data_IF_401131294118
#
_entry.id   IF_401131294118
#
_cell.length_a   1.000
_cell.length_b   1.000
_cell.length_c   1.000
_cell.angle_alpha   90.00
_cell.angle_beta   90.00
_cell.angle_gamma   90.00
#
_symmetry.space_group_name_H-M   'P 1'
#
loop_
_entity.id
_entity.type
_entity.pdbx_description
1 polymer ?
#
# COMPACT_ATOMS: atom_id res chain seq x y z
N UNK A 1 22.03 -4.94 -16.13
CA UNK A 1 20.56 -4.97 -15.71
C UNK A 1 20.60 -6.46 -15.65
N UNK A 2 20.26 -7.03 -14.62
CA UNK A 2 19.91 -8.33 -14.32
C UNK A 2 18.94 -9.00 -13.46
N UNK A 3 17.85 -8.61 -13.73
CA UNK A 3 16.53 -7.99 -13.00
C UNK A 3 16.15 -9.88 -13.08
N UNK A 4 15.39 -9.97 -12.74
CA UNK A 4 14.49 -11.57 -12.89
C UNK A 4 13.48 -11.41 -12.74
N UNK A 5 12.94 -10.23 -12.96
CA UNK A 5 11.41 -9.73 -12.87
C UNK A 5 10.42 -10.33 -13.92
N UNK A 6 9.29 -11.30 -13.85
CA UNK A 6 8.32 -11.86 -14.70
C UNK A 6 7.34 -10.63 -15.18
N UNK A 7 7.78 -9.75 -15.06
CA UNK A 7 6.59 -8.40 -15.62
C UNK A 7 6.28 -7.27 -14.57
N UNK A 8 5.14 -7.15 -13.87
CA UNK A 8 5.36 -6.43 -12.42
C UNK A 8 5.32 -6.97 -10.91
N UNK A 9 5.69 -8.21 -11.49
CA UNK A 9 6.24 -8.61 -10.14
C UNK A 9 8.12 -7.97 -9.50
N UNK A 10 7.62 -7.72 -8.24
CA UNK A 10 9.35 -7.51 -7.16
C UNK A 10 9.36 -8.81 -7.48
N UNK A 11 11.22 -8.52 -7.30
CA UNK A 11 11.88 -9.96 -7.00
C UNK A 11 12.10 -9.84 -5.34
N UNK A 12 12.27 -10.90 -4.52
CA UNK A 12 11.96 -11.04 -3.81
C UNK A 12 13.14 -10.73 -2.98
N UNK A 13 14.30 -10.13 -3.59
CA UNK A 13 15.48 -9.64 -3.50
C UNK A 13 15.51 -7.75 -2.92
N UNK A 14 14.17 -7.81 -3.35
CA UNK A 14 13.52 -6.09 -3.83
C UNK A 14 12.62 -5.88 -2.79
N UNK A 15 12.07 -6.71 -1.83
CA UNK A 15 11.38 -6.85 -0.72
C UNK A 15 12.19 -5.62 0.46
N UNK A 16 11.19 -4.73 0.97
CA UNK A 16 11.37 -4.14 1.99
C UNK A 16 10.95 -4.64 3.17
N UNK A 17 12.05 -4.90 4.09
CA UNK A 17 12.26 -5.34 5.25
C UNK A 17 12.32 -4.58 7.08
N UNK A 18 12.46 -5.23 7.99
CA UNK A 18 12.65 -3.84 9.17
C UNK A 18 14.47 -3.67 8.91
N UNK A 19 14.76 -4.83 8.18
CA UNK A 19 16.44 -5.11 8.37
C UNK A 19 17.11 -4.01 7.39
N UNK A 20 16.69 -3.61 6.45
CA UNK A 20 16.97 -3.23 5.21
C UNK A 20 16.33 -1.34 4.73
N UNK A 21 15.55 -1.26 5.88
CA UNK A 21 14.35 -0.46 6.14
C UNK A 21 14.80 1.36 5.62
N UNK A 22 16.41 1.52 6.45
CA UNK A 22 16.55 2.60 6.05
C UNK A 22 17.38 3.04 5.04
N UNK A 23 18.06 1.89 4.78
CA UNK A 23 18.42 2.13 2.70
C UNK A 23 17.22 1.90 2.04
N UNK A 24 16.16 1.38 2.21
CA UNK A 24 15.01 1.12 1.36
C UNK A 24 14.06 2.91 1.40
N UNK A 25 14.09 3.47 2.49
CA UNK A 25 13.72 4.71 2.62
C UNK A 25 14.78 5.68 1.80
N UNK A 26 16.25 5.88 2.28
CA UNK A 26 16.99 6.50 1.59
C UNK A 26 16.54 6.03 -0.14
N UNK A 27 16.76 5.00 -0.67
CA UNK A 27 16.85 4.91 -1.75
C UNK A 27 14.94 5.45 -2.54
N UNK A 28 14.02 5.16 -1.68
CA UNK A 28 12.55 5.57 -2.24
C UNK A 28 12.59 7.32 -2.45
N UNK A 29 13.26 7.97 -1.34
CA UNK A 29 13.02 9.29 -1.05
C UNK A 29 14.12 10.10 -2.29
N UNK A 30 15.39 9.21 -2.49
CA UNK A 30 16.40 9.83 -3.81
C UNK A 30 15.65 9.86 -5.17
N UNK A 31 14.87 8.44 -4.99
CA UNK A 31 14.32 8.14 -6.42
C UNK A 31 12.97 9.48 -6.56
N UNK A 32 12.16 9.81 -5.38
CA UNK A 32 10.96 10.70 -5.95
C UNK A 32 11.78 11.74 -6.24
N UNK A 33 12.68 12.48 -5.71
CA UNK A 33 13.57 13.69 -5.67
C UNK A 33 14.20 13.83 -7.37
N UNK A 34 14.33 12.66 -7.47
CA UNK A 34 15.05 12.81 -9.80
C UNK A 34 13.55 12.73 -10.12
N UNK A 35 12.84 12.09 -9.97
CA UNK A 35 11.65 11.89 -10.76
C UNK A 35 10.64 13.02 -10.60
N UNK A 36 10.64 14.06 -9.38
CA UNK A 36 9.61 15.09 -9.21
C UNK A 36 8.16 14.54 -9.20
N UNK A 37 8.31 13.10 -8.57
CA UNK A 37 6.84 12.81 -8.26
C UNK A 37 6.92 12.13 -7.23
N UNK A 38 5.82 12.13 -6.08
CA UNK A 38 5.18 10.61 -5.21
C UNK A 38 5.66 9.45 -5.74
N UNK A 39 6.30 8.89 -5.27
CA UNK A 39 6.65 7.55 -5.38
C UNK A 39 6.03 6.45 -4.22
N UNK A 40 5.33 5.51 -4.44
CA UNK A 40 4.75 4.60 -3.34
C UNK A 40 4.87 3.10 -3.83
N UNK A 41 5.81 2.61 -3.00
CA UNK A 41 6.54 1.54 -3.52
C UNK A 41 5.46 0.22 -2.36
N UNK A 42 5.02 -0.59 -2.79
CA UNK A 42 4.21 -1.61 -2.20
C UNK A 42 4.93 -3.13 -1.92
N UNK A 43 4.19 -3.51 -0.94
CA UNK A 43 4.78 -4.77 -0.12
C UNK A 43 4.58 -5.25 0.93
N UNK A 44 5.44 -5.97 1.73
CA UNK A 44 4.71 -6.16 3.24
C UNK A 44 4.85 -5.00 4.31
N UNK A 45 6.05 -4.13 3.98
CA UNK A 45 6.12 -2.62 4.63
C UNK A 45 5.71 -1.58 2.90
N UNK A 46 4.92 -0.90 3.01
CA UNK A 46 5.01 -0.01 2.04
C UNK A 46 5.56 1.21 2.30
N UNK A 47 6.19 2.03 1.21
CA UNK A 47 6.64 3.19 1.10
C UNK A 47 5.91 4.50 0.01
N UNK A 48 5.73 5.50 0.67
CA UNK A 48 5.24 6.56 0.40
C UNK A 48 6.08 7.56 0.48
N UNK A 49 6.50 7.96 -0.53
CA UNK A 49 7.78 9.59 -0.40
C UNK A 49 7.17 10.57 -1.18
N UNK A 50 7.36 11.71 -1.14
CA UNK A 50 7.58 12.78 -2.05
C UNK A 50 9.35 13.32 -2.55
N UNK A 51 10.29 12.59 -1.34
CA UNK A 51 11.71 12.51 -1.89
C UNK A 51 11.93 13.73 -0.75
N UNK A 52 10.87 14.13 0.13
CA UNK A 52 11.77 14.92 1.54
C UNK A 52 11.07 14.36 2.47
N UNK A 53 10.13 13.46 2.92
CA UNK A 53 9.37 12.69 3.80
C UNK A 53 8.97 11.40 3.37
N UNK A 54 9.23 10.39 3.85
CA UNK A 54 8.56 8.96 3.84
C UNK A 54 7.66 8.21 4.47
N UNK A 55 6.06 8.42 4.37
CA UNK A 55 5.34 7.18 4.94
C UNK A 55 6.06 5.89 4.71
N UNK A 56 6.23 5.23 6.20
CA UNK A 56 6.06 3.93 6.26
C UNK A 56 4.82 3.36 6.49
N UNK A 57 4.42 2.20 6.13
CA UNK A 57 3.06 1.75 6.13
C UNK A 57 3.12 -0.15 6.45
N UNK A 58 2.41 -0.25 7.56
CA UNK A 58 2.69 -1.77 8.23
C UNK A 58 0.98 -2.37 7.82
N UNK A 59 0.40 -2.04 7.09
CA UNK A 59 -1.28 -2.55 7.01
C UNK A 59 -1.15 -3.54 5.96
N UNK A 60 -1.81 -4.28 6.37
CA UNK A 60 -2.11 -5.25 5.17
C UNK A 60 -2.10 -6.37 5.49
N UNK A 61 -1.66 -7.49 4.31
CA UNK A 61 -2.27 -9.03 5.06
C UNK A 61 -1.06 -9.58 3.86
N UNK A 62 -0.30 -10.91 4.12
CA UNK A 62 -0.04 -11.63 2.77
C UNK A 62 -1.11 -12.31 2.11
N UNK A 63 -2.04 -12.62 2.09
CA UNK A 63 -3.38 -13.34 1.56
C UNK A 63 -3.83 -12.17 0.32
N UNK A 64 -3.60 -10.81 0.37
CA UNK A 64 -3.61 -10.07 -0.94
C UNK A 64 -3.15 -10.26 -1.69
N UNK A 65 -1.73 -10.70 -1.99
CA UNK A 65 -0.82 -10.71 -2.91
C UNK A 65 -1.90 -12.45 -3.77
N UNK A 66 -2.57 -12.91 -3.40
CA UNK A 66 -2.88 -14.21 -3.95
C UNK A 66 -4.83 -13.57 -4.52
N UNK A 67 -4.75 -12.46 -4.52
CA UNK A 67 -5.76 -11.81 -5.08
C UNK A 67 -5.22 -11.11 -6.89
N UNK A 68 -5.93 -11.58 -7.97
CA UNK A 68 -5.64 -10.93 -9.10
C UNK A 68 -6.08 -9.11 -9.10
N UNK A 69 -5.30 -8.41 -9.24
CA UNK A 69 -5.99 -6.69 -9.36
C UNK A 69 -6.11 -5.86 -8.44
N UNK A 70 -5.58 -6.60 -7.05
CA UNK A 70 -4.97 -5.75 -5.76
C UNK A 70 -4.59 -4.53 -5.96
N UNK A 71 -3.51 -4.45 -6.66
CA UNK A 71 -2.91 -3.24 -6.94
C UNK A 71 -3.14 -2.14 -8.17
N UNK A 72 -3.60 -2.84 -9.14
CA UNK A 72 -4.95 -1.89 -10.07
C UNK A 72 -5.82 -1.71 -9.18
N UNK A 73 -6.54 -2.11 -8.09
CA UNK A 73 -7.47 -1.34 -7.53
C UNK A 73 -7.19 -0.22 -6.36
N UNK A 74 -5.78 -0.41 -6.04
CA UNK A 74 -5.22 0.96 -5.09
C UNK A 74 -4.75 1.30 -5.90
N UNK A 75 -4.31 1.49 -7.33
CA UNK A 75 -3.94 2.62 -8.29
C UNK A 75 -4.82 3.32 -8.51
N UNK A 76 -6.27 2.97 -8.42
CA UNK A 76 -7.75 3.68 -9.03
C UNK A 76 -8.25 4.08 -7.38
N UNK A 77 -7.69 3.72 -6.47
CA UNK A 77 -8.04 4.06 -5.35
C UNK A 77 -7.18 5.62 -4.87
N UNK A 78 -5.79 5.55 -5.15
CA UNK A 78 -4.92 6.47 -5.00
C UNK A 78 -5.49 7.55 -6.25
N UNK A 79 -6.04 7.41 -7.05
CA UNK A 79 -6.40 8.53 -7.96
C UNK A 79 -7.51 9.22 -7.44
N UNK A 80 -8.49 8.36 -6.76
CA UNK A 80 -9.85 8.92 -6.32
C UNK A 80 -9.28 9.96 -4.97
N UNK A 81 -8.36 9.40 -4.28
CA UNK A 81 -7.62 10.12 -2.89
C UNK A 81 -6.82 11.09 -3.41
N UNK A 82 -6.38 11.65 -4.38
CA UNK A 82 -5.28 12.45 -4.80
C UNK A 82 -6.40 13.88 -5.50
N UNK A 83 -7.36 13.07 -6.71
CA UNK A 83 -8.14 14.23 -6.97
C UNK A 83 -9.29 14.79 -6.08
N UNK A 84 -9.28 14.13 -5.18
CA UNK A 84 -9.84 14.70 -3.60
C UNK A 84 -9.22 16.00 -2.93
N UNK A 85 -7.76 15.48 -3.04
CA UNK A 85 -6.99 16.61 -2.07
C UNK A 85 -5.38 16.69 -3.07
N UNK A 86 -5.78 17.45 -3.96
CA UNK A 86 -4.97 17.72 -4.73
C UNK A 86 -3.93 18.68 -4.32
N UNK A 87 -3.78 19.13 -3.39
CA UNK A 87 -2.49 19.50 -2.22
C UNK A 87 -1.76 19.60 -1.55
N UNK A 88 -2.60 18.00 -1.35
CA UNK A 88 -1.79 16.76 -0.20
C UNK A 88 -1.72 15.73 -0.93
N UNK A 89 -0.64 15.31 -2.09
CA UNK A 89 -0.42 14.31 -3.04
C UNK A 89 -0.04 12.66 -2.30
N UNK A 90 0.78 14.08 -1.43
CA UNK A 90 1.66 12.44 -0.58
C UNK A 90 0.88 12.36 0.81
N UNK A 91 0.25 12.95 1.51
CA UNK A 91 -0.67 12.46 2.32
C UNK A 91 -1.70 12.09 1.75
N UNK A 92 -2.54 11.96 0.76
CA UNK A 92 -3.73 11.42 0.29
C UNK A 92 -3.00 9.87 -0.49
N UNK A 93 -2.00 9.84 -0.90
CA UNK A 93 -1.07 8.62 -1.27
C UNK A 93 -1.48 7.66 -0.39
N UNK A 94 -0.45 8.28 0.80
CA UNK A 94 0.03 7.37 1.76
C UNK A 94 -1.51 6.96 2.58
N UNK A 95 -2.46 8.09 2.55
CA UNK A 95 -3.96 7.46 3.20
C UNK A 95 -4.59 6.55 2.37
N UNK A 96 -4.93 6.43 0.64
CA UNK A 96 -5.10 5.66 0.28
C UNK A 96 -4.42 3.82 0.43
N UNK A 97 -3.01 4.40 0.44
CA UNK A 97 -2.08 2.70 0.83
C UNK A 97 -2.80 1.94 1.97
N UNK A 98 -2.86 2.86 3.29
CA UNK A 98 -3.25 2.69 4.30
C UNK A 98 -4.75 1.91 4.58
N UNK A 99 -5.67 2.78 3.43
CA UNK A 99 -6.90 2.19 3.47
C UNK A 99 -7.00 1.00 3.08
N UNK A 100 -6.26 0.77 1.80
CA UNK A 100 -6.33 -0.74 0.95
C UNK A 100 -5.64 -1.63 1.77
N UNK A 101 -4.53 -1.38 2.73
CA UNK A 101 -4.13 -2.62 3.50
C UNK A 101 -4.72 -3.04 4.75
N UNK A 102 -5.39 -1.84 5.62
CA UNK A 102 -6.65 -1.91 6.20
C UNK A 102 -7.66 -2.63 6.20
N UNK A 103 -8.30 -2.50 4.99
CA UNK A 103 -9.54 -3.15 3.69
C UNK A 103 -9.34 -4.52 3.98
N UNK A 104 -8.21 -4.75 3.91
CA UNK A 104 -7.40 -6.66 3.42
C UNK A 104 -7.30 -6.83 5.05
N UNK A 105 -6.89 -6.31 6.00
CA UNK A 105 -7.08 -6.53 7.47
C UNK A 105 -8.62 -6.93 7.60
N UNK A 106 -9.19 -6.56 7.67
CA UNK A 106 -10.73 -6.23 8.62
C UNK A 106 -11.54 -7.43 7.40
N UNK A 107 -11.25 -7.53 6.23
CA UNK A 107 -11.58 -8.50 5.39
C UNK A 107 -11.13 -10.01 5.80
N UNK A 108 -10.00 -9.84 5.87
CA UNK A 108 -9.41 -11.12 6.67
C UNK A 108 -9.96 -11.78 7.97
N UNK A 109 -9.79 -10.69 8.90
CA UNK A 109 -10.75 -11.08 9.45
C UNK A 109 -11.94 -11.59 10.03
N UNK A 110 -13.03 -11.37 8.61
CA UNK A 110 -14.05 -11.51 8.68
C UNK A 110 -14.57 -13.08 7.37
N UNK A 111 -13.20 -13.32 7.31
CA UNK A 111 -13.14 -14.67 6.45
C UNK A 111 -13.85 -16.20 7.27
N UNK A 112 -14.46 -17.04 6.98
CA UNK A 112 -14.61 -18.37 7.85
C UNK A 112 -13.73 -19.45 7.25
N UNK A 113 -12.90 -20.80 8.15
CA UNK A 113 -12.54 -21.77 7.33
C UNK A 113 -12.49 -22.13 5.80
N UNK A 114 -13.65 -22.09 5.51
CA UNK A 114 -13.97 -22.54 3.96
C UNK A 114 -13.84 -21.70 2.81
N UNK A 115 -13.60 -20.31 3.12
CA UNK A 115 -13.78 -19.56 2.46
C UNK A 115 -12.48 -18.99 1.53
N UNK A 116 -12.53 -18.62 -0.04
CA UNK A 116 -11.31 -18.46 -0.56
C UNK A 116 -11.05 -17.19 -0.86
N UNK A 117 -10.49 -16.62 -1.94
CA UNK A 117 -9.44 -15.75 -2.02
C UNK A 117 -10.88 -14.87 -3.59
N UNK A 118 -12.25 -15.74 -3.56
CA UNK A 118 -12.33 -14.92 -4.30
C UNK A 118 -13.90 -14.47 -3.52
N UNK A 119 -13.99 -14.94 -2.29
CA UNK A 119 -14.63 -14.25 -1.28
C UNK A 119 -14.07 -13.16 -0.73
N UNK A 120 -12.64 -13.18 -0.21
CA UNK A 120 -11.56 -12.44 0.45
C UNK A 120 -11.76 -11.42 -0.59
N UNK A 121 -11.81 -11.38 -1.52
CA UNK A 121 -11.79 -10.05 -2.47
C UNK A 121 -12.79 -9.40 -2.51
N UNK A 122 -14.35 -10.04 -2.30
CA UNK A 122 -15.65 -8.98 -1.98
C UNK A 122 -15.22 -8.69 -0.66
N UNK A 123 -14.52 -9.17 0.10
CA UNK A 123 -14.69 -8.71 1.48
C UNK A 123 -13.90 -7.58 1.52
N UNK A 124 -12.66 -7.55 0.70
CA UNK A 124 -11.87 -6.03 0.56
C UNK A 124 -12.71 -4.70 -0.32
N UNK A 125 -13.75 -5.53 -0.93
CA UNK A 125 -14.52 -4.21 -0.99
C UNK A 125 -15.18 -4.10 -0.49
N UNK A 126 -16.51 -4.82 0.46
CA UNK A 126 -16.83 -4.39 1.62
C UNK A 126 -16.36 -3.41 2.38
N UNK A 127 -14.96 -3.91 2.94
CA UNK A 127 -14.57 -3.28 3.95
C UNK A 127 -13.77 -1.64 3.50
N UNK A 128 -13.91 -1.66 1.67
CA UNK A 128 -13.31 -0.44 1.38
C UNK A 128 -14.26 0.93 1.47
N UNK A 129 -15.85 -0.01 1.20
CA UNK A 129 -17.20 0.45 0.70
C UNK A 129 -17.59 1.21 2.07
N UNK A 130 -17.04 0.31 3.41
CA UNK A 130 -17.68 0.29 4.92
C UNK A 130 -16.77 1.66 5.59
N UNK A 131 -15.51 2.10 4.71
CA UNK A 131 -14.36 2.52 5.19
C UNK A 131 -14.94 4.40 6.12
N UNK A 132 -14.50 4.52 7.50
CA UNK A 132 -14.95 5.48 7.65
C UNK A 132 -13.44 6.30 8.02
N UNK A 133 -13.44 7.84 8.79
CA UNK A 133 -12.28 8.38 9.12
C UNK A 133 -12.23 8.10 10.30
N UNK A 134 -12.99 7.72 11.26
CA UNK A 134 -12.87 7.24 12.54
C UNK A 134 -12.11 5.83 12.21
N UNK A 135 -12.67 4.84 11.36
CA UNK A 135 -11.83 3.09 11.43
C UNK A 135 -10.49 3.38 11.22
N UNK A 136 -10.07 3.84 9.97
CA UNK A 136 -9.07 4.25 9.49
C UNK A 136 -8.03 5.23 10.40
N UNK A 137 -8.57 6.19 11.15
CA UNK A 137 -7.71 6.63 12.11
C UNK A 137 -7.02 5.83 12.91
N UNK A 138 -7.97 4.83 13.60
CA UNK A 138 -7.57 3.75 14.36
C UNK A 138 -6.69 2.89 14.28
N UNK A 139 -6.89 2.15 12.50
CA UNK A 139 -6.46 0.91 11.83
C UNK A 139 -5.13 1.58 10.80
N UNK A 140 -4.90 2.75 11.10
CA UNK A 140 -3.92 2.97 9.98
C UNK A 140 -2.24 2.58 11.06
N UNK A 141 -1.37 2.20 10.22
CA UNK A 141 0.06 1.23 11.05
C UNK A 141 0.75 2.13 10.33
N UNK A 142 1.42 3.73 10.11
CA UNK A 142 2.37 3.79 10.12
C UNK A 142 3.61 5.03 10.62
N UNK A 143 4.61 5.06 10.47
CA UNK A 143 5.25 6.04 10.71
C UNK A 143 6.15 6.70 9.63
N UNK A 144 6.27 8.07 9.98
CA UNK A 144 7.14 9.06 9.78
C UNK A 144 9.00 9.26 9.66
N UNK A 145 9.21 8.90 8.12
CA UNK A 145 10.85 9.29 8.17
C UNK A 145 11.48 10.43 7.08
#
# INVERSE_FOLDING_TARGET
>A
GSGTTKGVDADVSDAVTEENLDNAVAFVKDYAKKSGCVIAITGAIDLVSDGEKCYVIRNGRPEMSKITGTGCQLSGMTTAFIVANPDNVLEATAAAVCTMGLAGEIAFANMAETDGNSTYRNRIIDAIYNMDAETLEKGAKYELR
#
